data_IF_165168547494
#
_entry.id   IF_165168547494
#
_cell.length_a   1.000
_cell.length_b   1.000
_cell.length_c   1.000
_cell.angle_alpha   90.00
_cell.angle_beta   90.00
_cell.angle_gamma   90.00
#
_symmetry.space_group_name_H-M   'P 1'
#
loop_
_entity.id
_entity.type
_entity.pdbx_description
1 polymer ?
#
# COMPACT_ATOMS: atom_id res chain seq x y z
N UNK A 1 -10.54 -53.13 -46.39
CA UNK A 1 -9.07 -53.00 -45.90
C UNK A 1 -8.55 -51.43 -45.82
N UNK A 2 -8.73 -50.42 -47.23
CA UNK A 2 -8.43 -49.27 -47.55
C UNK A 2 -8.94 -48.26 -46.24
N UNK A 3 -10.61 -48.22 -46.12
CA UNK A 3 -10.84 -47.50 -45.04
C UNK A 3 -10.45 -47.99 -43.46
N UNK A 4 -9.92 -49.35 -42.87
CA UNK A 4 -9.54 -49.06 -41.45
C UNK A 4 -8.08 -48.50 -41.82
N UNK A 5 -7.04 -48.56 -42.58
CA UNK A 5 -5.66 -48.24 -42.74
C UNK A 5 -5.96 -46.48 -42.70
N UNK A 6 -7.09 -45.79 -43.60
CA UNK A 6 -6.93 -44.97 -43.22
C UNK A 6 -7.67 -44.67 -41.75
N UNK A 7 -8.71 -45.29 -41.19
CA UNK A 7 -9.12 -45.03 -39.70
C UNK A 7 -7.28 -44.83 -38.89
N UNK A 8 -6.91 -46.08 -38.92
CA UNK A 8 -5.75 -46.25 -38.16
C UNK A 8 -4.96 -45.32 -38.20
N UNK A 9 -4.12 -44.69 -39.63
CA UNK A 9 -3.40 -43.56 -40.00
C UNK A 9 -3.62 -42.15 -38.96
N UNK A 10 -5.25 -41.73 -39.22
CA UNK A 10 -5.94 -40.76 -38.50
C UNK A 10 -5.93 -40.76 -37.43
N UNK A 11 -6.03 -42.08 -36.82
CA UNK A 11 -5.73 -42.42 -35.27
C UNK A 11 -4.04 -42.29 -34.66
N UNK A 12 -3.45 -42.53 -35.34
CA UNK A 12 -1.86 -42.48 -35.15
C UNK A 12 -1.29 -40.94 -34.78
N UNK A 13 -2.00 -40.43 -36.03
CA UNK A 13 -1.93 -38.70 -35.79
C UNK A 13 -2.37 -37.86 -34.54
N UNK A 14 -3.03 -38.46 -34.06
CA UNK A 14 -3.89 -37.89 -32.82
C UNK A 14 -3.04 -38.15 -31.65
N UNK A 15 -2.09 -39.49 -31.81
CA UNK A 15 -1.37 -39.31 -30.39
C UNK A 15 0.20 -39.19 -30.80
N UNK A 16 0.51 -38.21 -31.36
CA UNK A 16 1.50 -37.35 -31.83
C UNK A 16 1.28 -35.96 -31.09
N UNK A 17 1.05 -35.80 -29.70
CA UNK A 17 1.37 -34.92 -29.41
C UNK A 17 2.09 -34.15 -29.04
N UNK A 18 3.48 -33.48 -29.53
CA UNK A 18 4.76 -32.83 -28.87
C UNK A 18 4.06 -31.86 -27.96
N UNK A 19 4.61 -32.34 -26.79
CA UNK A 19 4.48 -32.50 -25.32
C UNK A 19 6.18 -31.21 -25.62
N UNK A 20 6.21 -30.15 -25.52
CA UNK A 20 7.28 -29.71 -25.44
C UNK A 20 7.61 -29.18 -23.66
N UNK A 21 8.17 -30.16 -22.91
CA UNK A 21 8.67 -29.73 -21.45
C UNK A 21 9.64 -28.67 -21.39
N UNK A 22 9.02 -27.47 -20.82
CA UNK A 22 9.58 -26.66 -20.91
C UNK A 22 10.04 -26.45 -19.39
N UNK A 23 11.23 -26.80 -19.19
CA UNK A 23 12.35 -27.16 -17.56
C UNK A 23 12.36 -25.37 -17.86
N UNK A 24 11.68 -25.14 -16.93
CA UNK A 24 11.88 -23.84 -16.17
C UNK A 24 13.05 -23.82 -15.14
N UNK A 25 14.13 -23.71 -15.92
CA UNK A 25 15.38 -23.49 -14.73
C UNK A 25 15.25 -21.95 -13.89
N UNK A 26 14.33 -22.31 -12.91
CA UNK A 26 14.33 -21.49 -11.55
C UNK A 26 15.63 -21.37 -11.02
N UNK A 27 16.58 -20.23 -11.65
CA UNK A 27 17.89 -20.67 -11.12
C UNK A 27 17.68 -20.50 -9.55
N UNK A 28 18.11 -21.33 -8.62
CA UNK A 28 17.86 -21.32 -7.16
C UNK A 28 18.73 -20.26 -6.73
N UNK A 29 18.89 -19.21 -7.18
CA UNK A 29 19.51 -18.22 -6.96
C UNK A 29 18.76 -16.84 -7.28
N UNK A 30 17.84 -16.64 -5.97
CA UNK A 30 17.43 -15.77 -5.23
C UNK A 30 18.64 -15.00 -4.83
N UNK A 31 18.71 -13.77 -5.17
CA UNK A 31 20.09 -13.17 -3.98
C UNK A 31 19.22 -12.02 -3.41
N UNK A 32 18.67 -12.32 -2.02
CA UNK A 32 17.68 -11.32 -1.11
C UNK A 32 18.41 -10.05 -1.33
N UNK A 33 16.82 -9.35 -2.15
CA UNK A 33 18.01 -7.70 -2.22
C UNK A 33 17.20 -7.27 -1.00
N UNK A 34 17.20 -5.44 -1.05
CA UNK A 34 16.34 -5.03 0.16
C UNK A 34 15.23 -3.94 -0.27
N UNK A 35 14.52 -4.23 0.55
CA UNK A 35 13.08 -3.50 0.25
C UNK A 35 12.87 -2.25 1.63
N UNK A 36 12.73 -1.08 1.07
CA UNK A 36 12.71 -0.49 1.85
C UNK A 36 11.32 0.48 1.85
N UNK A 37 10.08 0.56 2.94
CA UNK A 37 9.50 1.34 2.63
C UNK A 37 9.47 2.51 3.71
N UNK A 38 9.49 3.99 3.70
CA UNK A 38 9.56 4.73 4.29
C UNK A 38 8.54 5.97 3.66
N UNK A 39 7.48 6.45 4.43
CA UNK A 39 6.38 7.63 4.05
C UNK A 39 6.81 8.57 5.21
N UNK A 40 7.29 9.58 5.53
CA UNK A 40 7.33 10.97 6.06
C UNK A 40 6.28 11.76 6.09
N UNK A 41 5.49 11.45 6.96
CA UNK A 41 4.28 12.31 7.89
C UNK A 41 4.67 13.66 8.06
N UNK A 42 4.63 14.59 7.93
CA UNK A 42 4.88 15.99 8.52
C UNK A 42 3.76 15.91 10.07
N UNK A 43 4.16 16.44 11.18
CA UNK A 43 4.10 16.35 12.01
C UNK A 43 3.87 14.84 13.43
N UNK A 44 4.26 13.76 12.24
CA UNK A 44 5.05 12.40 12.98
C UNK A 44 6.23 12.51 13.38
N UNK A 45 6.44 11.28 13.81
CA UNK A 45 7.69 10.82 13.96
C UNK A 45 8.36 9.55 12.72
N UNK A 46 9.23 9.53 12.13
CA UNK A 46 9.49 8.93 10.57
C UNK A 46 9.25 7.37 11.27
N UNK A 47 9.08 6.25 10.24
CA UNK A 47 8.89 5.13 10.37
C UNK A 47 9.86 4.60 9.31
N UNK A 48 10.69 3.21 9.39
CA UNK A 48 10.98 3.29 8.21
C UNK A 48 11.27 1.87 8.42
N UNK A 49 10.48 0.75 7.23
CA UNK A 49 10.44 -0.37 7.01
C UNK A 49 11.43 -1.37 6.28
N UNK A 50 12.57 -2.12 6.33
CA UNK A 50 13.25 -2.64 6.14
C UNK A 50 13.35 -4.20 5.90
N UNK A 51 12.93 -4.29 5.18
CA UNK A 51 12.86 -6.15 5.05
C UNK A 51 13.47 -6.64 3.58
N UNK A 52 13.67 -7.99 3.66
CA UNK A 52 15.01 -8.52 2.88
C UNK A 52 13.89 -9.59 2.17
N UNK A 53 13.73 -8.92 0.42
CA UNK A 53 12.89 -9.99 -0.23
C UNK A 53 13.00 -11.16 -0.49
N UNK A 54 11.62 -12.59 -0.34
CA UNK A 54 11.98 -13.80 -0.05
C UNK A 54 12.02 -14.05 -1.70
N UNK A 55 12.26 -15.46 -1.77
CA UNK A 55 11.69 -16.33 -2.95
C UNK A 55 9.98 -16.63 -3.35
N UNK A 56 9.93 -16.58 -4.58
CA UNK A 56 8.09 -16.38 -4.96
C UNK A 56 7.50 -17.64 -4.06
N UNK A 57 8.23 -18.58 -4.06
CA UNK A 57 7.37 -20.18 -3.50
C UNK A 57 7.48 -20.02 -2.19
N UNK A 58 7.86 -19.09 -1.56
CA UNK A 58 7.80 -18.95 0.11
C UNK A 58 6.83 -18.63 0.98
N UNK A 59 6.89 -19.98 1.67
CA UNK A 59 5.34 -20.16 2.32
C UNK A 59 5.29 -18.55 3.13
N UNK A 60 4.33 -17.89 3.40
CA UNK A 60 3.80 -16.96 4.68
C UNK A 60 4.91 -16.32 5.18
N UNK A 61 5.57 -15.50 4.77
CA UNK A 61 6.79 -14.63 5.68
C UNK A 61 6.29 -13.65 6.67
N UNK A 62 6.52 -14.12 7.83
CA UNK A 62 6.01 -12.96 8.90
C UNK A 62 6.63 -11.30 8.32
N UNK A 63 6.34 -10.40 9.14
CA UNK A 63 7.40 -9.55 9.31
C UNK A 63 8.30 -9.20 9.47
N UNK A 64 8.20 -9.80 10.91
CA UNK A 64 9.62 -9.77 12.04
C UNK A 64 10.53 -10.95 11.61
N UNK A 65 10.40 -11.94 10.45
CA UNK A 65 11.00 -13.04 9.85
C UNK A 65 12.10 -12.35 8.53
N UNK A 66 11.32 -11.26 8.03
CA UNK A 66 12.09 -10.88 6.79
C UNK A 66 13.05 -9.45 6.93
N UNK A 67 12.13 -8.51 8.52
CA UNK A 67 12.98 -7.63 8.88
C UNK A 67 14.51 -7.64 8.78
N UNK A 68 15.10 -6.65 8.38
CA UNK A 68 16.74 -6.78 8.62
C UNK A 68 17.19 -5.70 10.13
N UNK A 69 17.84 -6.41 10.56
CA UNK A 69 18.55 -6.06 12.23
C UNK A 69 19.67 -5.95 12.01
N UNK A 70 20.59 -5.64 11.23
CA UNK A 70 21.43 -5.21 11.35
C UNK A 70 22.08 -4.29 9.92
N UNK A 71 21.06 -3.34 10.12
CA UNK A 71 21.31 -2.03 8.98
C UNK A 71 21.70 -0.60 10.03
N UNK A 72 22.24 0.04 10.16
CA UNK A 72 22.36 1.19 10.65
C UNK A 72 21.78 1.89 9.47
N UNK A 73 20.68 2.88 10.30
CA UNK A 73 19.74 3.42 9.63
C UNK A 73 19.66 5.15 9.83
N UNK A 74 19.73 6.16 8.81
CA UNK A 74 19.89 7.50 9.20
C UNK A 74 18.73 8.26 8.59
N UNK A 75 18.23 9.72 8.78
CA UNK A 75 17.56 10.30 8.44
C UNK A 75 18.35 11.06 8.30
N UNK A 76 18.65 12.47 7.60
CA UNK A 76 19.28 13.51 7.07
C UNK A 76 18.75 14.53 6.68
N UNK A 77 18.75 15.71 7.51
CA UNK A 77 17.59 17.39 6.87
C UNK A 77 19.09 18.34 6.78
N UNK A 78 19.54 18.27 5.62
CA UNK A 78 20.98 19.45 5.69
C UNK A 78 22.14 18.84 6.57
N UNK A 79 22.92 19.46 7.66
CA UNK A 79 23.66 18.82 8.02
C UNK A 79 23.76 17.98 9.32
N UNK A 80 22.15 18.25 9.41
CA UNK A 80 21.83 17.32 10.88
C UNK A 80 21.76 15.68 10.30
N UNK A 81 21.97 14.65 11.11
CA UNK A 81 21.68 13.26 11.27
C UNK A 81 21.38 12.73 12.07
N UNK A 82 19.58 12.52 12.04
CA UNK A 82 19.09 11.72 13.08
C UNK A 82 19.53 10.28 12.86
N UNK A 83 20.09 9.60 14.05
CA UNK A 83 19.96 8.41 14.14
C UNK A 83 18.88 6.92 14.06
N UNK A 84 18.29 6.19 13.57
CA UNK A 84 16.90 5.97 13.34
C UNK A 84 17.40 4.27 14.38
N UNK A 85 16.47 4.18 14.94
CA UNK A 85 16.21 2.81 16.64
C UNK A 85 15.69 1.55 16.00
N UNK A 86 15.71 0.36 15.81
CA UNK A 86 14.97 -0.42 15.66
C UNK A 86 13.77 -0.63 16.96
N UNK A 87 11.91 -0.69 16.39
CA UNK A 87 10.84 -0.96 17.13
C UNK A 87 10.39 -1.63 16.59
N UNK A 88 8.94 -1.66 17.14
CA UNK A 88 7.56 -2.13 16.48
C UNK A 88 6.43 -2.39 17.41
N UNK A 89 5.72 -2.55 16.59
CA UNK A 89 4.02 -2.01 17.04
C UNK A 89 3.44 -3.48 16.82
N UNK A 90 2.66 -3.89 18.13
CA UNK A 90 1.42 -5.12 17.54
C UNK A 90 0.67 -4.98 16.87
N UNK A 91 0.08 -5.08 15.78
CA UNK A 91 -0.96 -5.48 14.90
C UNK A 91 -1.94 -5.92 15.59
N UNK A 92 -2.93 -5.22 15.94
CA UNK A 92 -4.05 -6.30 16.31
C UNK A 92 -4.80 -6.57 15.38
N UNK A 93 -5.07 -6.09 14.37
CA UNK A 93 -6.35 -6.41 12.70
C UNK A 93 -5.18 -7.96 12.71
N UNK A 94 -3.93 -8.17 12.72
CA UNK A 94 -3.12 -8.80 12.33
C UNK A 94 -2.40 -9.67 12.72
N UNK A 95 -2.77 -9.67 14.24
CA UNK A 95 -2.27 -10.14 15.08
C UNK A 95 -0.58 -10.67 15.14
N UNK A 96 -0.19 -9.87 14.96
CA UNK A 96 1.30 -9.72 14.38
C UNK A 96 2.37 -8.84 14.99
N UNK A 97 3.72 -8.87 15.23
CA UNK A 97 4.48 -7.52 15.33
C UNK A 97 5.26 -6.96 14.08
N UNK A 98 4.83 -5.89 13.79
CA UNK A 98 5.39 -5.03 12.49
C UNK A 98 6.31 -4.33 12.92
N UNK A 99 7.81 -4.63 12.76
CA UNK A 99 8.94 -4.16 13.19
C UNK A 99 9.58 -2.93 11.76
N UNK A 100 10.08 -1.85 12.62
CA UNK A 100 10.64 -1.04 11.89
C UNK A 100 11.64 0.26 12.49
N UNK A 101 12.43 1.21 11.99
CA UNK A 101 13.06 1.98 12.08
C UNK A 101 12.37 3.19 12.51
N UNK A 102 13.09 3.84 13.79
CA UNK A 102 12.38 4.75 14.02
C UNK A 102 13.20 5.95 14.76
N UNK A 103 12.86 7.70 14.47
CA UNK A 103 13.14 8.26 14.93
C UNK A 103 13.07 9.58 16.43
N UNK A 104 13.84 10.05 16.86
CA UNK A 104 13.12 10.66 18.06
C UNK A 104 13.41 12.45 17.62
N UNK A 105 12.43 12.18 16.49
CA UNK A 105 12.23 13.80 15.99
C UNK A 105 11.00 13.56 15.24
N UNK A 106 10.25 15.31 15.23
CA UNK A 106 8.87 15.28 13.99
C UNK A 106 9.46 15.47 12.86
N UNK A 107 9.25 15.22 12.03
CA UNK A 107 9.08 15.57 10.45
C UNK A 107 8.49 16.89 10.51
N UNK A 108 9.05 18.09 9.88
CA UNK A 108 9.06 19.58 9.47
C UNK A 108 8.38 19.19 7.93
N UNK A 109 7.08 20.49 7.71
CA UNK A 109 7.11 20.95 6.10
C UNK A 109 8.34 21.74 5.83
N UNK A 110 8.69 21.30 4.35
CA UNK A 110 8.94 22.75 3.86
C UNK A 110 10.40 22.65 4.25
N UNK A 111 10.85 20.91 4.30
CA UNK A 111 12.35 20.41 3.92
C UNK A 111 12.62 19.22 3.00
N UNK A 112 13.63 19.30 2.98
CA UNK A 112 14.56 18.04 2.17
C UNK A 112 15.30 16.88 3.08
N UNK A 113 14.84 15.75 3.22
CA UNK A 113 15.52 14.57 3.89
C UNK A 113 15.89 13.88 3.26
N UNK A 114 17.16 13.13 3.56
CA UNK A 114 17.57 11.58 2.77
C UNK A 114 17.59 10.80 3.65
N UNK A 115 17.17 9.80 3.27
CA UNK A 115 17.58 8.26 4.42
C UNK A 115 18.91 7.56 3.73
N UNK A 116 19.62 7.40 4.44
CA UNK A 116 21.04 7.02 4.64
C UNK A 116 21.22 5.34 5.44
N UNK A 117 20.96 4.20 4.37
CA UNK A 117 21.39 2.86 4.92
C UNK A 117 22.32 2.04 4.41
N UNK A 118 23.40 1.96 5.68
CA UNK A 118 24.30 1.02 5.71
C UNK A 118 23.98 -0.34 6.07
N UNK A 119 24.15 -1.34 5.01
CA UNK A 119 23.92 -2.75 5.52
C UNK A 119 24.87 -3.81 4.49
N UNK A 120 25.66 -4.56 4.98
CA UNK A 120 26.56 -5.35 4.32
C UNK A 120 27.67 -4.40 3.45
N UNK A 121 28.28 -3.51 3.62
CA UNK A 121 28.90 -2.71 2.94
C UNK A 121 28.54 -1.63 1.93
N UNK A 122 26.88 -2.10 1.58
CA UNK A 122 26.55 -1.08 0.63
C UNK A 122 25.72 -0.32 1.62
N UNK A 123 26.02 1.46 0.52
CA UNK A 123 25.28 2.25 1.27
C UNK A 123 24.48 2.83 0.55
N UNK A 124 22.99 2.55 0.73
CA UNK A 124 21.74 2.99 0.10
C UNK A 124 21.35 4.61 0.47
N UNK A 125 21.11 5.39 -0.29
CA UNK A 125 20.49 6.61 -0.51
C UNK A 125 18.89 6.63 -1.03
N UNK A 126 18.05 7.38 -0.50
CA UNK A 126 16.88 8.13 -1.03
C UNK A 126 16.71 9.63 -0.85
N UNK A 127 15.99 10.32 -1.17
CA UNK A 127 15.47 11.42 -0.58
C UNK A 127 14.29 12.24 -0.60
N UNK A 128 13.20 12.71 0.15
CA UNK A 128 11.69 13.06 0.01
C UNK A 128 11.63 14.45 0.50
N UNK A 129 10.54 14.75 0.08
CA UNK A 129 10.37 16.87 -0.43
C UNK A 129 9.23 16.52 0.84
N UNK A 130 8.88 16.86 2.31
CA UNK A 130 8.17 17.81 2.73
C UNK A 130 7.67 19.19 2.29
N UNK A 131 7.90 19.66 0.98
CA UNK A 131 7.61 20.48 0.14
C UNK A 131 6.24 20.77 0.11
N UNK A 132 5.01 20.24 0.58
CA UNK A 132 3.93 19.56 0.47
C UNK A 132 2.87 20.60 0.66
N UNK A 133 1.64 20.80 -0.45
CA UNK A 133 1.14 21.85 0.07
C UNK A 133 -0.22 21.26 0.81
N UNK A 134 -0.47 21.55 1.48
CA UNK A 134 -1.19 21.02 3.11
C UNK A 134 -2.90 20.80 2.57
N UNK A 135 -3.58 20.05 2.16
CA UNK A 135 -5.12 19.98 1.77
C UNK A 135 -6.18 20.38 2.67
N UNK A 136 -7.32 20.62 2.21
CA UNK A 136 -8.09 21.36 2.82
C UNK A 136 -9.54 20.81 3.09
N UNK A 137 -9.92 19.56 3.47
CA UNK A 137 -10.87 18.59 3.12
C UNK A 137 -11.82 19.64 3.81
N UNK A 138 -13.31 19.74 3.05
CA UNK A 138 -14.30 20.89 3.15
C UNK A 138 -15.50 19.64 3.79
N UNK A 139 -15.36 18.64 3.29
CA UNK A 139 -16.55 17.55 3.69
C UNK A 139 -16.63 16.26 3.29
N UNK A 140 -17.23 15.60 4.24
CA UNK A 140 -16.88 14.39 3.96
C UNK A 140 -18.45 13.67 4.28
N UNK A 141 -19.30 13.16 3.02
CA UNK A 141 -20.87 12.88 3.01
C UNK A 141 -20.89 11.14 2.67
N UNK A 142 -21.66 10.54 3.00
CA UNK A 142 -21.97 8.67 3.12
C UNK A 142 -22.54 8.67 1.73
N UNK A 143 -22.17 7.41 0.60
CA UNK A 143 -22.85 7.53 -0.24
C UNK A 143 -23.23 5.54 -0.34
N UNK A 144 -24.72 5.52 -0.30
CA UNK A 144 -25.46 4.30 -0.41
C UNK A 144 -24.28 3.07 -1.51
N UNK A 145 -24.63 3.94 -2.28
CA UNK A 145 -24.27 3.05 -3.59
C UNK A 145 -23.73 4.09 -4.99
N UNK A 146 -22.33 3.77 -5.29
CA UNK A 146 -21.43 4.16 -6.33
C UNK A 146 -20.83 3.00 -7.29
N UNK A 147 -20.91 3.36 -8.78
CA UNK A 147 -19.96 2.30 -9.40
C UNK A 147 -18.52 2.80 -10.16
N UNK A 148 -17.87 1.90 -9.90
CA UNK A 148 -16.88 1.77 -10.93
C UNK A 148 -16.86 0.82 -11.60
N UNK A 149 -15.26 0.42 -12.47
CA UNK A 149 -15.38 -0.82 -13.44
C UNK A 149 -15.54 -2.09 -12.63
N UNK A 150 -15.43 -2.49 -11.34
CA UNK A 150 -15.00 -3.50 -10.83
C UNK A 150 -16.56 -4.01 -9.94
N UNK A 151 -17.76 -2.89 -9.73
CA UNK A 151 -19.10 -3.01 -9.25
C UNK A 151 -19.74 -2.15 -8.90
N UNK A 152 -21.12 -2.52 -8.05
CA UNK A 152 -21.50 -1.10 -6.70
C UNK A 152 -21.24 -1.33 -5.97
N UNK A 153 -20.26 -0.20 -4.94
CA UNK A 153 -19.67 -0.10 -3.96
C UNK A 153 -20.59 1.02 -2.85
N UNK A 154 -20.33 1.06 -1.49
CA UNK A 154 -20.96 1.70 -0.67
C UNK A 154 -19.65 2.36 -0.29
N UNK A 155 -19.71 3.44 0.54
CA UNK A 155 -18.62 4.23 1.03
C UNK A 155 -18.57 5.67 1.60
N UNK A 156 -17.89 6.58 0.88
CA UNK A 156 -17.44 7.91 1.30
C UNK A 156 -17.45 8.77 0.13
N UNK A 157 -17.86 10.21 -0.17
CA UNK A 157 -17.69 10.97 -0.93
C UNK A 157 -16.78 12.01 -0.38
N UNK A 158 -15.59 12.27 -0.56
CA UNK A 158 -14.70 13.61 -0.18
C UNK A 158 -15.11 14.25 -0.91
N UNK A 159 -15.38 15.92 -0.21
CA UNK A 159 -15.41 17.01 -1.02
C UNK A 159 -14.38 17.84 -0.41
N UNK A 160 -13.36 18.71 -1.83
CA UNK A 160 -12.26 19.53 -1.28
C UNK A 160 -11.86 20.53 -2.82
N UNK A 161 -11.94 21.76 -2.45
CA UNK A 161 -10.81 21.79 -3.52
C UNK A 161 -9.73 21.96 -3.98
N UNK A 162 -8.91 21.92 -5.29
CA UNK A 162 -7.81 21.82 -5.49
C UNK A 162 -7.18 23.21 -5.47
N UNK A 163 -5.35 22.63 -4.95
CA UNK A 163 -4.69 24.09 -4.12
C UNK A 163 -4.26 24.58 -5.58
N UNK A 164 -4.07 25.41 -6.27
CA UNK A 164 -3.48 26.16 -7.15
C UNK A 164 -2.35 25.77 -7.39
N UNK A 165 -1.40 25.48 -9.09
CA UNK A 165 -0.30 24.78 -9.32
C UNK A 165 -0.56 23.37 -9.46
N UNK A 166 -0.39 22.73 -10.36
CA UNK A 166 0.12 21.27 -10.63
C UNK A 166 0.83 20.71 -10.00
N UNK A 167 1.05 18.91 -9.61
CA UNK A 167 2.18 18.16 -9.00
C UNK A 167 0.79 18.38 -7.91
N UNK A 168 0.08 17.93 -7.34
CA UNK A 168 -0.67 17.52 -6.00
C UNK A 168 -1.28 15.98 -6.38
N UNK A 169 -0.82 15.37 -5.06
CA UNK A 169 -1.49 13.88 -5.45
C UNK A 169 -2.19 13.48 -4.26
N UNK A 170 -3.28 13.24 -4.34
CA UNK A 170 -4.38 12.72 -3.31
C UNK A 170 -4.70 11.62 -2.79
N UNK A 171 -4.30 11.48 -1.42
CA UNK A 171 -5.08 10.06 -1.43
C UNK A 171 -5.88 10.13 0.02
N UNK A 172 -6.93 8.56 -0.20
CA UNK A 172 -7.53 9.02 1.25
C UNK A 172 -6.87 8.34 2.24
N UNK A 173 -7.50 9.17 3.50
CA UNK A 173 -7.03 7.61 5.05
C UNK A 173 -8.44 8.05 5.52
N UNK A 174 -8.80 6.90 5.99
CA UNK A 174 -9.81 6.75 7.53
C UNK A 174 -9.24 5.74 8.57
N UNK A 175 -9.28 6.47 9.74
CA UNK A 175 -9.02 6.19 11.50
C UNK A 175 -10.11 5.63 11.89
N UNK A 176 -9.96 4.40 12.44
CA UNK A 176 -11.59 4.10 13.20
C UNK A 176 -11.10 3.00 14.03
N UNK A 177 -11.29 3.19 15.50
CA UNK A 177 -11.46 1.62 16.21
C UNK A 177 -12.56 0.89 15.67
N UNK A 178 -12.47 -0.65 15.59
CA UNK A 178 -13.11 -1.36 15.22
C UNK A 178 -12.85 -2.65 16.51
N UNK A 179 -13.76 -3.45 16.34
CA UNK A 179 -13.48 -4.80 16.97
C UNK A 179 -13.60 -6.05 16.17
N UNK A 180 -13.29 -7.08 16.29
CA UNK A 180 -13.31 -8.63 15.88
C UNK A 180 -14.49 -9.16 15.15
N UNK A 181 -15.87 -8.11 15.54
CA UNK A 181 -17.06 -8.22 14.79
C UNK A 181 -16.96 -7.56 13.54
N UNK A 182 -16.31 -7.05 13.17
CA UNK A 182 -15.87 -5.80 11.88
C UNK A 182 -15.34 -6.72 11.00
N UNK A 183 -15.35 -7.13 9.93
CA UNK A 183 -14.32 -7.73 9.06
C UNK A 183 -13.93 -6.68 7.59
N UNK A 184 -12.75 -6.90 6.81
CA UNK A 184 -12.45 -6.40 5.66
C UNK A 184 -13.46 -6.58 4.51
N UNK A 185 -14.46 -5.72 4.03
CA UNK A 185 -15.23 -5.90 3.22
C UNK A 185 -15.20 -7.75 1.95
N UNK A 186 -13.46 -7.51 1.45
CA UNK A 186 -13.71 -8.03 0.46
C UNK A 186 -12.23 -9.21 0.56
N UNK A 187 -11.58 -9.61 1.35
CA UNK A 187 -10.24 -10.12 1.38
C UNK A 187 -10.10 -11.02 2.28
N UNK A 188 -11.08 -10.89 3.39
CA UNK A 188 -10.69 -11.97 4.87
C UNK A 188 -11.40 -13.11 5.41
N UNK A 189 -11.89 -13.82 4.41
CA UNK A 189 -12.35 -14.70 4.91
C UNK A 189 -11.34 -15.88 5.31
N UNK A 190 -10.24 -15.85 5.72
CA UNK A 190 -9.08 -16.65 5.71
C UNK A 190 -8.20 -15.21 7.42
N UNK A 191 -8.43 -14.30 7.42
CA UNK A 191 -7.54 -13.45 8.35
C UNK A 191 -8.69 -13.92 10.28
N UNK A 192 -7.97 -14.92 10.66
CA UNK A 192 -8.69 -14.72 12.10
C UNK A 192 -8.01 -14.20 12.91
N UNK A 193 -8.49 -13.20 13.21
CA UNK A 193 -7.87 -12.21 14.89
C UNK A 193 -8.32 -13.04 16.03
N UNK A 194 -7.26 -13.96 16.55
CA UNK A 194 -7.08 -14.58 17.70
C UNK A 194 -6.49 -13.98 19.02
N UNK A 195 -6.15 -12.74 18.67
CA UNK A 195 -5.41 -12.37 19.72
C UNK A 195 -6.17 -11.07 20.41
N UNK A 196 -6.89 -10.94 19.85
CA UNK A 196 -7.74 -9.56 20.59
C UNK A 196 -9.03 -10.42 21.43
N UNK A 197 -9.44 -10.07 22.80
CA UNK A 197 -10.31 -10.42 23.04
C UNK A 197 -11.89 -9.94 22.20
N UNK A 198 -13.23 -10.83 22.59
CA UNK A 198 -14.30 -10.63 21.74
C UNK A 198 -14.37 -9.02 22.26
N UNK A 199 -15.36 -8.14 21.74
CA UNK A 199 -15.40 -6.39 21.91
C UNK A 199 -14.33 -5.86 22.19
N UNK A 200 -13.00 -6.28 22.26
CA UNK A 200 -11.66 -5.46 22.35
C UNK A 200 -11.38 -4.35 21.47
N UNK A 201 -11.80 -2.77 20.93
CA UNK A 201 -11.27 -2.17 20.04
C UNK A 201 -9.97 -2.19 19.75
N UNK A 202 -9.66 -2.11 19.15
CA UNK A 202 -8.39 -2.16 18.14
C UNK A 202 -8.60 -0.59 16.49
N UNK A 203 -7.05 0.16 16.51
CA UNK A 203 -7.01 1.19 15.59
C UNK A 203 -6.60 -0.03 14.33
N UNK A 204 -7.73 0.43 13.21
CA UNK A 204 -7.19 0.04 11.49
C UNK A 204 -7.20 1.90 10.88
N UNK A 205 -6.36 1.79 10.26
CA UNK A 205 -6.42 2.39 9.23
C UNK A 205 -6.56 2.30 7.69
N UNK A 206 -7.45 2.81 6.96
CA UNK A 206 -7.63 2.65 5.96
C UNK A 206 -7.39 3.55 4.69
N UNK A 207 -6.48 3.29 3.58
CA UNK A 207 -5.63 4.54 3.00
C UNK A 207 -6.65 4.79 1.19
N UNK A 208 -7.96 3.86 0.89
CA UNK A 208 -8.15 3.63 0.16
C UNK A 208 -7.61 2.56 -0.91
N UNK A 209 -8.14 2.51 -2.68
CA UNK A 209 -7.74 1.75 -3.35
C UNK A 209 -6.37 2.54 -4.75
N UNK A 210 -6.71 4.51 -4.33
CA UNK A 210 -6.21 4.98 -5.74
C UNK A 210 -5.68 6.03 -5.19
N UNK A 211 -4.81 6.57 -5.95
CA UNK A 211 -4.28 7.86 -5.94
C UNK A 211 -5.09 8.80 -7.23
N UNK A 212 -5.24 9.98 -6.74
CA UNK A 212 -5.83 11.27 -7.67
C UNK A 212 -4.51 12.11 -7.79
N UNK A 213 -4.66 12.53 -9.14
CA UNK A 213 -3.84 13.55 -9.52
C UNK A 213 -4.19 14.82 -9.83
N UNK A 214 -4.08 16.07 -9.82
CA UNK A 214 -4.59 17.09 -10.09
C UNK A 214 -4.08 17.29 -11.75
N UNK A 215 -3.36 16.99 -12.35
CA UNK A 215 -3.30 17.04 -13.83
C UNK A 215 -4.37 17.21 -14.79
N UNK A 216 -3.90 18.57 -15.10
CA UNK A 216 -5.06 18.80 -16.35
C UNK A 216 -6.27 19.39 -15.43
N UNK A 217 -6.60 19.88 -14.26
CA UNK A 217 -7.40 19.86 -13.45
C UNK A 217 -7.44 21.00 -12.48
N UNK A 218 -6.38 21.30 -12.52
CA UNK A 218 -5.92 22.10 -11.47
C UNK A 218 -6.84 23.24 -11.27
N UNK A 219 -6.84 23.70 -9.39
CA UNK A 219 -7.68 24.83 -9.07
C UNK A 219 -9.57 24.35 -8.77
N UNK A 220 -9.42 23.26 -9.61
CA UNK A 220 -10.62 22.80 -9.72
C UNK A 220 -11.65 22.21 -8.10
N UNK A 221 -12.51 22.28 -8.28
CA UNK A 221 -13.56 21.70 -6.81
C UNK A 221 -13.46 19.82 -7.29
N UNK A 222 -13.40 18.81 -6.25
CA UNK A 222 -13.35 17.14 -6.34
C UNK A 222 -14.45 16.68 -5.63
N UNK A 223 -14.80 15.70 -6.55
CA UNK A 223 -15.54 14.98 -5.32
C UNK A 223 -14.78 13.67 -5.38
N UNK A 224 -14.30 13.13 -4.53
CA UNK A 224 -13.98 11.46 -4.81
C UNK A 224 -14.27 10.42 -3.69
N UNK A 225 -15.11 9.60 -5.03
CA UNK A 225 -15.83 8.49 -4.15
C UNK A 225 -14.62 7.86 -4.28
N UNK A 226 -14.82 6.77 -2.51
CA UNK A 226 -13.88 6.10 -2.32
C UNK A 226 -14.60 4.51 -1.34
N UNK A 227 -14.26 3.75 -1.64
CA UNK A 227 -14.71 2.66 -0.96
C UNK A 227 -14.01 2.04 0.17
N UNK A 228 -14.47 2.15 0.93
CA UNK A 228 -13.89 1.83 2.08
C UNK A 228 -13.89 -0.07 2.57
N UNK A 229 -12.55 0.22 3.50
CA UNK A 229 -12.04 -1.25 3.25
C UNK A 229 -12.77 -2.36 4.19
N UNK A 230 -13.37 -1.43 5.57
CA UNK A 230 -13.80 -2.35 6.68
C UNK A 230 -15.20 -2.05 6.66
N UNK A 231 -15.85 -3.05 7.32
CA UNK A 231 -17.53 -3.35 7.81
C UNK A 231 -17.34 -2.21 8.79
N UNK A 232 -18.85 -1.75 8.88
CA UNK A 232 -19.32 -0.83 9.58
C UNK A 232 -20.98 -0.89 10.45
N UNK A 233 -20.97 -0.34 11.25
CA UNK A 233 -22.68 -0.11 11.88
C UNK A 233 -23.01 1.17 11.66
N UNK A 234 -24.24 1.67 12.08
CA UNK A 234 -25.29 2.98 11.98
C UNK A 234 -24.51 3.41 13.38
N UNK A 235 -23.68 4.42 13.23
CA UNK A 235 -22.94 4.83 14.48
C UNK A 235 -21.62 5.02 15.27
N UNK A 236 -21.13 4.11 14.22
CA UNK A 236 -19.43 3.97 14.13
C UNK A 236 -18.97 5.28 13.60
N UNK A 237 -17.90 5.50 14.16
CA UNK A 237 -17.29 7.15 13.90
C UNK A 237 -16.26 6.74 13.74
N UNK A 238 -15.56 7.63 12.33
CA UNK A 238 -14.38 7.66 11.93
C UNK A 238 -13.24 9.05 11.88
N UNK A 239 -12.23 9.22 11.89
CA UNK A 239 -11.45 10.07 11.56
C UNK A 239 -11.09 10.29 10.37
N UNK A 240 -11.57 11.01 8.96
CA UNK A 240 -10.93 11.07 7.58
C UNK A 240 -10.34 11.91 7.23
N UNK A 241 -9.25 12.05 6.21
CA UNK A 241 -8.29 12.73 6.12
C UNK A 241 -8.12 12.51 4.64
N UNK A 242 -7.39 14.05 3.64
CA UNK A 242 -6.99 13.88 2.66
C UNK A 242 -5.68 13.85 3.03
N UNK A 243 -4.78 13.47 2.01
CA UNK A 243 -3.49 13.01 2.02
C UNK A 243 -2.92 14.03 0.66
N UNK A 244 -2.23 14.58 0.94
CA UNK A 244 -1.28 15.10 -0.20
C UNK A 244 0.12 14.58 -0.48
N UNK A 245 0.96 13.68 -1.61
CA UNK A 245 2.18 13.12 -1.36
C UNK A 245 2.78 13.27 -2.08
N UNK A 246 4.33 13.06 -2.12
CA UNK A 246 5.53 13.35 -2.77
C UNK A 246 5.25 12.82 -4.22
N UNK A 247 6.06 13.14 -5.60
CA UNK A 247 5.43 12.97 -6.69
C UNK A 247 6.03 11.53 -6.73
N UNK A 248 7.35 10.90 -6.06
CA UNK A 248 8.04 9.69 -6.19
C UNK A 248 7.06 8.72 -5.20
N UNK A 249 6.48 8.94 -3.91
CA UNK A 249 5.21 8.09 -3.39
C UNK A 249 4.22 7.72 -3.84
N UNK A 250 3.71 8.86 -4.33
CA UNK A 250 2.46 8.78 -5.31
C UNK A 250 2.81 7.77 -6.63
N UNK A 251 3.87 7.83 -7.35
CA UNK A 251 4.01 6.82 -8.42
C UNK A 251 4.29 5.54 -7.59
N UNK A 252 4.83 5.47 -6.55
CA UNK A 252 4.90 3.90 -6.00
C UNK A 252 4.02 3.60 -5.66
N UNK A 253 3.20 4.41 -4.87
CA UNK A 253 1.64 3.65 -4.37
C UNK A 253 0.99 3.31 -5.68
N UNK A 254 0.31 3.99 -6.44
CA UNK A 254 -0.17 4.01 -7.76
C UNK A 254 0.33 2.73 -8.47
N UNK A 255 1.41 2.15 -8.53
CA UNK A 255 2.02 0.63 -9.04
C UNK A 255 1.20 -0.22 -7.86
N UNK A 256 1.75 -0.06 -6.93
CA UNK A 256 1.22 -0.99 -5.94
C UNK A 256 -0.22 -1.28 -6.33
N UNK A 257 -0.96 -0.10 -5.49
CA UNK A 257 -2.41 -0.48 -6.56
C UNK A 257 -3.14 -0.90 -7.25
N UNK A 258 -2.39 -0.18 -8.53
CA UNK A 258 -2.96 -1.47 -9.66
C UNK A 258 -2.10 -2.98 -10.06
N UNK A 259 -1.08 -2.90 -8.97
CA UNK A 259 -1.13 -4.49 -8.95
C UNK A 259 -1.95 -5.35 -7.93
N UNK A 260 -2.20 -4.56 -7.07
CA UNK A 260 -3.07 -5.09 -6.66
C UNK A 260 -4.77 -5.58 -6.80
N UNK A 261 -4.55 -4.21 -7.43
CA UNK A 261 -6.11 -5.14 -8.85
C UNK A 261 -6.06 -6.14 -9.84
N UNK A 262 -4.77 -5.94 -9.82
CA UNK A 262 -4.69 -6.76 -11.12
C UNK A 262 -3.99 -8.39 -10.88
N UNK A 263 -3.54 -8.60 -9.57
CA UNK A 263 -3.45 -9.61 -8.87
C UNK A 263 -4.34 -11.57 -9.12
N UNK A 264 -5.24 -10.63 -9.11
CA UNK A 264 -6.39 -11.89 -9.26
C UNK A 264 -7.05 -12.01 -10.82
N UNK A 265 -6.59 -10.93 -11.55
CA UNK A 265 -7.27 -11.00 -13.10
C UNK A 265 -6.03 -11.25 -13.69
N UNK A 266 -6.36 -12.55 -14.51
CA UNK A 266 -5.44 -13.47 -15.37
C UNK A 266 -5.07 -12.60 -16.71
N UNK A 267 -6.09 -11.63 -17.20
CA UNK A 267 -6.47 -10.91 -18.63
C UNK A 267 -6.16 -9.83 -18.21
N UNK A 268 -5.65 -9.08 -17.22
CA UNK A 268 -5.02 -7.78 -16.93
C UNK A 268 -3.24 -7.97 -17.32
N UNK A 269 -2.73 -6.91 -17.84
CA UNK A 269 -1.29 -6.72 -17.91
C UNK A 269 -0.40 -6.81 -16.27
N UNK A 270 0.76 -7.35 -16.22
CA UNK A 270 1.32 -7.49 -14.94
C UNK A 270 1.98 -6.07 -14.85
N UNK A 271 1.58 -5.55 -13.53
CA UNK A 271 2.27 -3.99 -13.23
C UNK A 271 3.33 -4.04 -12.41
N UNK A 272 4.03 -3.31 -13.13
CA UNK A 272 5.40 -3.53 -12.49
C UNK A 272 5.99 -2.60 -11.46
N UNK A 273 6.06 -2.54 -10.01
CA UNK A 273 6.14 -1.56 -8.98
C UNK A 273 7.70 -1.47 -9.64
N UNK A 274 7.82 0.22 -9.77
CA UNK A 274 8.85 0.85 -10.07
C UNK A 274 9.14 1.39 -8.69
N UNK A 275 10.70 1.01 -8.13
CA UNK A 275 11.30 1.50 -7.02
C UNK A 275 11.81 2.74 -7.54
N UNK A 276 11.50 3.64 -6.40
CA UNK A 276 12.51 4.98 -6.39
C UNK A 276 13.71 5.07 -5.75
N UNK A 277 13.99 3.94 -5.18
CA UNK A 277 15.25 3.78 -4.40
C UNK A 277 16.27 3.07 -5.13
N UNK A 278 18.00 3.88 -5.48
CA UNK A 278 18.80 2.79 -6.33
C UNK A 278 19.06 1.88 -5.05
N UNK A 279 19.64 0.64 -6.04
CA UNK A 279 20.67 -0.43 -4.65
C UNK A 279 19.17 -1.04 -3.90
N UNK A 280 17.93 -0.76 -3.96
CA UNK A 280 17.13 -1.92 -3.28
C UNK A 280 15.62 -1.60 -3.87
N UNK A 281 14.90 -2.08 -3.78
CA UNK A 281 13.51 -1.90 -3.80
C UNK A 281 12.69 -1.22 -2.75
N UNK A 282 12.12 -0.61 -3.40
CA UNK A 282 10.67 -0.04 -2.29
C UNK A 282 10.50 1.84 -2.67
N UNK A 283 10.03 2.62 -1.67
CA UNK A 283 9.99 4.15 -1.57
C UNK A 283 10.60 4.54 -0.45
N UNK A 284 10.76 5.74 -0.73
CA UNK A 284 10.91 6.63 0.84
C UNK A 284 10.38 7.85 -0.08
N UNK A 285 9.59 8.05 0.46
CA UNK A 285 8.57 9.56 -0.03
C UNK A 285 8.31 10.31 1.58
N UNK A 286 7.15 11.53 1.37
CA UNK A 286 6.66 12.20 2.17
C UNK A 286 5.14 12.81 1.74
N UNK A 287 4.25 12.64 2.72
CA UNK A 287 2.76 13.08 2.64
C UNK A 287 2.74 14.01 3.79
N UNK A 288 1.93 15.19 3.59
CA UNK A 288 1.05 16.03 4.32
C UNK A 288 -0.80 15.57 4.28
N UNK A 289 -1.36 15.57 5.56
CA UNK A 289 -2.40 15.14 5.88
C UNK A 289 -3.04 16.60 5.76
N UNK A 290 -4.98 16.73 5.71
CA UNK A 290 -5.29 17.54 5.94
C UNK A 290 -5.78 17.41 7.45
N UNK A 291 -6.28 18.75 8.01
CA UNK A 291 -7.06 18.18 9.13
C UNK A 291 -8.56 17.62 8.79
N UNK A 292 -8.06 16.80 10.19
CA UNK A 292 -9.17 15.71 10.32
C UNK A 292 -10.42 16.16 10.37
N UNK A 293 -11.58 15.40 9.33
CA UNK A 293 -13.05 15.38 9.45
C UNK A 293 -13.75 14.18 10.20
N UNK A 294 -14.04 14.80 11.37
CA UNK A 294 -15.02 13.33 11.75
C UNK A 294 -16.18 12.90 11.09
N UNK A 295 -16.42 11.67 10.78
CA UNK A 295 -17.55 11.30 10.24
C UNK A 295 -18.42 9.90 10.68
N UNK A 296 -19.65 10.03 10.97
CA UNK A 296 -20.38 9.46 11.57
C UNK A 296 -20.80 8.38 10.52
N UNK A 297 -21.02 6.96 10.30
CA UNK A 297 -21.38 5.94 9.80
C UNK A 297 -23.57 5.96 9.61
N UNK A 298 -24.13 6.60 8.49
CA UNK A 298 -25.04 6.93 9.01
C UNK A 298 -26.53 5.55 8.86
N UNK A 299 -25.75 4.79 8.91
CA UNK A 299 -26.54 2.87 8.08
C UNK A 299 -25.59 2.16 8.50
N UNK A 300 -26.09 1.22 8.65
CA UNK A 300 -25.09 -0.56 8.42
C UNK A 300 -24.33 -0.36 7.15
N UNK A 301 -23.43 -1.26 7.22
CA UNK A 301 -23.05 -1.92 6.02
C UNK A 301 -24.29 -2.53 5.09
N UNK A 302 -24.16 -1.94 3.64
CA UNK A 302 -25.70 -3.20 3.47
C UNK A 302 -25.14 -4.88 3.04
#
# INVERSE_FOLDING_TARGET
MSRIIQLLCMLTSLFCACKKEVNLSLSDLHEPQLFIEGMLYVGDTPRIYVSSSMPFFNEKVLPGEVFVRDAEVFITEGAHQYPLRQDSVFDKFRCRWDPFYTGDFVVEADKEYQLILYHHGDTIRAGASTALKKPALDDVSYTPEFYDVYGGHDGVILRFRDMPGEGDYYRFQMDRWIDTSRHHAHVLDVLTNNCVDAGELFFVTDLGRSIFSDYKIDGTDFELYVEVSFEYRQGDTATVYLQNLDEQAARFYHDLDKQLESIRNPFVEPVFIHSTIDGAFGVFGAAIRSEPVTFVYPQDNP
#
